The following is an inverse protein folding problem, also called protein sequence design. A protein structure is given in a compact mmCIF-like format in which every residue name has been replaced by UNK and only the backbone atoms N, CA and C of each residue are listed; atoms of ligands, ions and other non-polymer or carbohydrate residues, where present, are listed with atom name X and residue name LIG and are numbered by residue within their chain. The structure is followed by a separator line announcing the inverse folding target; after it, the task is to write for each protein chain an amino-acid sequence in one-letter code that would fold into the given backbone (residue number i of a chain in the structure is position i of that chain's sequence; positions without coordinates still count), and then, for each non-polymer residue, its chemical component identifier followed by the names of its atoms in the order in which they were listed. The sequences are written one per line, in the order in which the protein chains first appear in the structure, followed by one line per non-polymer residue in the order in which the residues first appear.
data_IF_571813788930
#
_entry.id   IF_571813788930
#
_cell.length_a   1.000
_cell.length_b   1.000
_cell.length_c   1.000
_cell.angle_alpha   90.00
_cell.angle_beta   90.00
_cell.angle_gamma   90.00
#
_symmetry.space_group_name_H-M   'P 1'
#
loop_
_entity.id
_entity.type
_entity.pdbx_description
1 polymer ?
#
# COMPACT_ATOMS: atom_id res chain seq x y z
N UNK A 1 25.63 12.72 14.76
CA UNK A 1 24.62 12.77 14.09
C UNK A 1 24.45 12.61 12.62
N UNK A 2 25.63 13.53 11.74
CA UNK A 2 25.48 13.49 10.52
C UNK A 2 25.79 11.82 9.61
N UNK A 3 26.17 11.25 10.15
CA UNK A 3 26.56 9.30 9.89
C UNK A 3 25.37 8.88 10.21
N UNK A 4 24.43 9.22 11.03
CA UNK A 4 23.26 7.91 11.49
C UNK A 4 21.95 8.74 10.53
N UNK A 5 21.80 10.50 10.27
CA UNK A 5 21.17 10.42 8.79
C UNK A 5 21.35 9.75 7.86
N UNK A 6 22.68 10.11 6.89
CA UNK A 6 23.02 9.24 6.25
C UNK A 6 22.46 7.59 5.69
N UNK A 7 22.53 7.03 7.13
CA UNK A 7 22.30 5.59 7.12
C UNK A 7 20.88 5.28 6.88
N UNK A 8 19.78 6.24 7.67
CA UNK A 8 18.76 6.52 7.98
C UNK A 8 18.06 6.64 6.80
N UNK A 9 18.67 7.61 6.11
CA UNK A 9 18.35 7.65 4.17
C UNK A 9 18.13 6.53 3.58
N UNK A 10 19.39 6.23 3.64
CA UNK A 10 19.86 5.22 2.23
C UNK A 10 19.07 3.40 2.57
N UNK A 11 18.43 3.30 3.75
CA UNK A 11 17.68 2.51 4.88
C UNK A 11 17.00 2.16 4.11
N UNK A 12 16.37 3.71 4.17
CA UNK A 12 15.01 3.83 3.67
C UNK A 12 14.60 3.40 2.07
N UNK A 13 15.95 4.51 0.69
CA UNK A 13 16.01 4.05 -0.01
C UNK A 13 16.09 2.68 -0.44
N UNK A 14 17.26 2.21 0.28
CA UNK A 14 16.72 0.48 0.06
C UNK A 14 15.81 -0.44 0.73
N UNK A 15 14.65 -0.26 1.11
CA UNK A 15 13.92 -1.00 1.47
C UNK A 15 12.46 -0.41 0.25
N UNK A 16 12.69 0.90 -0.02
CA UNK A 16 11.92 0.96 -1.49
C UNK A 16 12.03 0.33 -2.52
N UNK A 17 13.60 0.37 -2.63
CA UNK A 17 14.00 -0.64 -3.85
C UNK A 17 14.14 -1.85 -3.79
N UNK A 18 13.57 -2.36 -2.63
CA UNK A 18 13.42 -3.89 -2.37
C UNK A 18 11.60 -3.86 -2.59
N UNK A 19 11.15 -3.05 -1.98
CA UNK A 19 9.94 -3.35 -2.16
C UNK A 19 9.21 -3.23 -3.72
N UNK A 20 10.06 -2.50 -4.70
CA UNK A 20 9.95 -2.06 -6.17
C UNK A 20 10.31 -3.63 -6.62
N UNK A 21 11.51 -4.55 -6.59
CA UNK A 21 11.78 -5.55 -6.90
C UNK A 21 10.97 -6.44 -6.83
N UNK A 22 10.44 -6.71 -5.71
CA UNK A 22 9.17 -7.60 -5.52
C UNK A 22 8.15 -7.76 -5.75
N UNK A 23 7.41 -5.72 -6.24
CA UNK A 23 6.45 -5.45 -7.08
C UNK A 23 6.91 -6.01 -8.51
N UNK A 24 7.98 -5.52 -8.98
CA UNK A 24 8.02 -6.13 -10.69
C UNK A 24 8.01 -7.90 -10.71
N UNK A 25 8.89 -8.83 -9.48
CA UNK A 25 9.19 -9.92 -9.59
C UNK A 25 7.71 -10.73 -9.59
N UNK A 26 7.18 -10.13 -8.69
CA UNK A 26 5.37 -10.63 -8.63
C UNK A 26 4.59 -10.32 -9.47
N UNK A 27 4.38 -9.32 -10.40
CA UNK A 27 3.92 -9.55 -11.71
C UNK A 27 4.55 -9.68 -13.20
N UNK A 28 5.66 -10.32 -13.47
CA UNK A 28 6.22 -10.97 -14.15
C UNK A 28 5.80 -12.69 -13.99
N UNK A 29 4.96 -12.75 -12.93
CA UNK A 29 4.67 -14.45 -13.24
C UNK A 29 3.33 -14.54 -13.68
N UNK A 30 2.73 -15.57 -14.07
CA UNK A 30 1.62 -15.83 -15.13
C UNK A 30 0.37 -15.71 -14.08
N UNK A 31 -0.75 -15.17 -14.51
CA UNK A 31 -1.91 -15.54 -13.37
C UNK A 31 -2.40 -16.57 -14.21
N UNK A 32 -1.88 -17.62 -14.72
CA UNK A 32 -2.60 -18.92 -14.86
C UNK A 32 -3.52 -19.28 -15.69
N UNK A 33 -4.96 -19.82 -15.71
CA UNK A 33 -5.76 -19.81 -16.79
C UNK A 33 -6.88 -18.77 -17.07
N UNK A 34 -7.63 -18.75 -18.20
CA UNK A 34 -8.32 -17.69 -18.47
C UNK A 34 -9.60 -17.02 -17.17
N UNK A 35 -10.18 -18.09 -16.92
CA UNK A 35 -10.99 -17.89 -15.42
C UNK A 35 -10.16 -17.35 -14.21
N UNK A 36 -8.90 -18.41 -14.19
CA UNK A 36 -8.58 -17.00 -12.76
C UNK A 36 -8.16 -16.04 -13.03
N UNK A 37 -8.09 -15.16 -14.10
CA UNK A 37 -7.59 -14.17 -14.78
C UNK A 37 -8.85 -13.66 -14.45
N UNK A 38 -9.86 -13.88 -14.49
CA UNK A 38 -11.25 -12.94 -14.91
C UNK A 38 -11.55 -13.04 -13.55
N UNK A 39 -11.42 -14.14 -12.41
CA UNK A 39 -11.71 -13.66 -11.53
C UNK A 39 -11.24 -12.96 -10.67
N UNK A 40 -9.93 -12.74 -10.53
CA UNK A 40 -8.79 -11.86 -10.14
C UNK A 40 -8.87 -10.25 -10.51
N UNK A 41 -9.81 -10.19 -11.57
CA UNK A 41 -10.20 -8.63 -12.05
C UNK A 41 -11.19 -8.13 -11.37
N UNK A 42 -12.12 -9.24 -11.13
CA UNK A 42 -13.26 -9.05 -10.38
C UNK A 42 -13.30 -8.49 -8.83
N UNK A 43 -12.15 -9.40 -8.17
CA UNK A 43 -11.72 -9.06 -7.00
C UNK A 43 -11.07 -7.98 -7.12
N UNK A 44 -10.05 -7.42 -7.92
CA UNK A 44 -9.18 -5.67 -7.96
C UNK A 44 -10.27 -4.63 -8.28
N UNK A 45 -11.33 -4.83 -9.13
CA UNK A 45 -12.16 -4.13 -9.27
C UNK A 45 -13.24 -4.14 -7.63
N UNK A 46 -13.87 -4.71 -7.04
CA UNK A 46 -14.28 -4.92 -5.43
C UNK A 46 -12.91 -4.56 -4.36
N UNK A 47 -12.08 -4.56 -4.47
CA UNK A 47 -11.05 -3.94 -3.61
C UNK A 47 -10.69 -2.61 -4.07
N UNK A 48 -10.61 -2.37 -5.11
CA UNK A 48 -10.48 -0.57 -5.60
C UNK A 48 -11.81 -0.31 -5.30
N UNK A 49 -13.05 -0.56 -5.43
CA UNK A 49 -14.15 -0.11 -4.72
C UNK A 49 -14.07 0.40 -3.29
N UNK A 50 -14.10 -0.90 -2.62
CA UNK A 50 -14.00 -1.14 -1.39
C UNK A 50 -12.79 0.01 -0.50
N UNK A 51 -11.97 0.57 -1.02
CA UNK A 51 -10.57 1.15 -0.39
C UNK A 51 -11.09 2.80 -0.97
N UNK A 52 -11.74 3.02 -1.65
CA UNK A 52 -12.38 4.26 -2.33
C UNK A 52 -13.56 4.51 -0.84
N UNK A 53 -14.35 4.17 -0.77
CA UNK A 53 -15.41 3.95 0.71
C UNK A 53 -14.69 4.54 1.62
N UNK A 54 -13.78 3.35 2.00
CA UNK A 54 -12.69 3.61 3.10
C UNK A 54 -12.26 4.22 3.51
N UNK A 55 -11.35 5.01 2.42
CA UNK A 55 -10.40 6.22 2.43
C UNK A 55 -11.41 7.25 2.13
N UNK A 56 -12.71 7.62 2.14
CA UNK A 56 -13.19 8.78 2.08
C UNK A 56 -13.89 8.84 3.72
N UNK A 57 -14.32 8.03 3.89
CA UNK A 57 -14.41 8.08 5.81
C UNK A 57 -13.24 8.72 6.73
N UNK A 58 -12.28 7.66 6.31
CA UNK A 58 -10.84 8.28 6.99
C UNK A 58 -10.48 9.76 6.67
N UNK A 59 -10.48 10.44 5.45
CA UNK A 59 -10.38 11.15 4.99
C UNK A 59 -10.62 12.18 5.86
N UNK A 60 -12.15 12.01 6.16
CA UNK A 60 -13.06 13.16 6.94
C UNK A 60 -12.54 13.09 8.30
N UNK A 61 -12.72 12.03 8.90
CA UNK A 61 -12.02 12.05 10.44
C UNK A 61 -10.53 12.33 10.69
N UNK A 62 -9.70 11.89 9.32
CA UNK A 62 -8.15 12.39 9.45
C UNK A 62 -8.00 14.03 9.39
N UNK A 63 -8.89 15.04 8.36
CA UNK A 63 -9.32 16.00 8.59
C UNK A 63 -9.44 16.84 10.09
N UNK A 64 -10.61 16.38 10.42
CA UNK A 64 -11.14 16.17 11.93
C UNK A 64 -9.60 16.77 12.85
N UNK A 65 -9.36 15.40 12.70
CA UNK A 65 -8.10 15.28 13.86
C UNK A 65 -7.38 16.47 13.87
N UNK A 66 -6.38 16.53 12.54
CA UNK A 66 -5.45 17.42 12.05
C UNK A 66 -6.01 18.69 12.57
N UNK A 67 -7.06 19.37 12.51
CA UNK A 67 -8.11 20.35 12.99
C UNK A 67 -7.33 20.88 14.29
N UNK A 68 -8.43 19.64 14.88
CA UNK A 68 -8.22 19.72 16.76
C UNK A 68 -7.02 19.69 17.10
N UNK A 69 -6.12 19.19 16.32
CA UNK A 69 -4.33 18.83 16.65
C UNK A 69 -3.99 20.16 16.73
N UNK A 70 -3.89 20.89 15.65
CA UNK A 70 -3.36 21.90 14.96
C UNK A 70 -3.95 23.29 16.08
N UNK A 71 -5.16 22.75 16.35
CA UNK A 71 -5.51 24.29 17.20
C UNK A 71 -5.63 24.05 19.01
N UNK A 72 -5.18 22.54 19.58
CA UNK A 72 -5.44 22.30 21.01
C UNK A 72 -4.04 22.03 21.16
N UNK A 73 -3.00 21.85 20.42
CA UNK A 73 -1.25 21.84 20.91
C UNK A 73 -1.02 23.02 20.57
N UNK A 74 -0.44 22.74 18.91
CA UNK A 74 0.81 23.27 18.15
C UNK A 74 0.08 23.02 16.70
N UNK A 75 0.14 24.06 16.19
CA UNK A 75 0.02 24.03 14.51
C UNK A 75 0.78 23.28 13.55
N UNK A 76 2.60 22.71 14.23
CA UNK A 76 3.23 21.79 13.39
C UNK A 76 2.73 20.19 13.77
N UNK A 77 2.12 20.31 15.19
CA UNK A 77 1.75 18.75 15.71
C UNK A 77 0.24 17.87 14.35
N UNK A 78 -0.11 19.15 14.09
CA UNK A 78 -1.26 18.38 12.93
C UNK A 78 -0.68 18.74 11.68
N UNK A 79 0.22 19.34 11.28
CA UNK A 79 1.47 19.40 10.21
C UNK A 79 1.98 17.31 10.16
N UNK A 80 2.52 17.11 11.72
CA UNK A 80 3.32 15.77 11.66
C UNK A 80 2.19 14.88 11.31
N UNK A 81 0.80 14.82 12.11
CA UNK A 81 -0.22 14.16 11.78
C UNK A 81 -0.21 13.60 10.27
N UNK A 82 -1.03 15.50 9.56
CA UNK A 82 -1.36 15.08 8.35
C UNK A 82 -0.08 14.39 7.46
N UNK A 83 0.76 14.64 7.74
CA UNK A 83 2.38 13.73 6.60
C UNK A 83 2.50 12.38 7.39
N UNK A 84 2.16 12.15 8.27
CA UNK A 84 1.93 10.70 8.74
C UNK A 84 0.63 9.60 8.53
N UNK A 85 -0.62 10.06 8.37
CA UNK A 85 -1.52 9.34 7.81
C UNK A 85 -1.38 9.47 6.24
N UNK A 86 -0.89 10.56 5.29
CA UNK A 86 -0.79 10.66 3.59
C UNK A 86 0.25 9.59 3.52
N UNK A 87 1.17 9.26 4.26
CA UNK A 87 2.38 8.11 4.29
C UNK A 87 1.40 7.11 4.16
N UNK A 88 0.89 6.71 5.40
CA UNK A 88 0.08 5.40 5.79
C UNK A 88 -0.96 5.18 5.02
N UNK A 89 -1.69 6.22 4.55
CA UNK A 89 -2.90 5.90 3.29
C UNK A 89 -2.31 5.54 2.38
N UNK A 90 -1.11 5.90 1.86
CA UNK A 90 -0.67 5.52 0.94
C UNK A 90 0.27 3.96 0.41
N UNK A 91 0.87 3.91 2.05
CA UNK A 91 1.38 2.52 2.11
C UNK A 91 0.12 1.37 2.18
N UNK A 92 -0.84 1.68 3.22
CA UNK A 92 -2.36 0.78 2.75
C UNK A 92 -2.59 0.61 1.38
N UNK A 93 -3.37 1.92 0.30
CA UNK A 93 -2.93 1.90 -0.99
C UNK A 93 -1.97 1.10 -1.87
N UNK A 94 -1.03 0.99 -1.89
CA UNK A 94 0.05 0.08 -2.52
C UNK A 94 0.10 -1.12 -1.87
N UNK A 95 -0.32 -1.71 -0.64
CA UNK A 95 -0.76 -2.84 -0.51
C UNK A 95 -1.51 -3.32 -0.89
N UNK A 96 -2.60 -2.80 -1.04
CA UNK A 96 -3.84 -3.25 -1.88
C UNK A 96 -4.00 -4.27 -2.81
N UNK A 97 -3.31 -3.41 -3.77
CA UNK A 97 -3.12 -3.51 -4.93
C UNK A 97 -1.91 -4.15 -5.31
N UNK A 98 -0.62 -4.64 -4.44
CA UNK A 98 -0.10 -5.56 -4.76
C UNK A 98 -0.31 -7.05 -4.39
N UNK A 99 -1.37 -7.36 -3.33
CA UNK A 99 -2.46 -8.18 -2.58
C UNK A 99 -2.95 -8.62 -3.56
N UNK A 100 -4.04 -7.80 -4.08
CA UNK A 100 -4.94 -8.48 -5.30
C UNK A 100 -4.43 -8.89 -6.82
N UNK A 101 -2.86 -8.18 -6.79
CA UNK A 101 -2.14 -8.49 -8.36
C UNK A 101 -1.56 -9.96 -7.95
N UNK A 102 -1.42 -10.32 -7.13
CA UNK A 102 -0.77 -11.51 -5.88
C UNK A 102 -1.51 -12.84 -5.99
N UNK A 103 -2.95 -12.63 -5.43
CA UNK A 103 -3.68 -13.48 -5.23
C UNK A 103 -3.47 -14.39 -6.30
N UNK A 104 -4.23 -14.29 -7.73
CA UNK A 104 -3.78 -15.37 -8.23
C UNK A 104 -2.70 -16.07 -8.96
N UNK A 105 -1.28 -15.16 -8.97
CA UNK A 105 -0.52 -15.77 -8.88
C UNK A 105 -0.07 -16.73 -8.32
N UNK A 106 0.06 -16.29 -6.98
CA UNK A 106 0.34 -17.78 -5.92
C UNK A 106 -0.79 -18.65 -5.91
N UNK A 107 -2.15 -18.53 -6.54
CA UNK A 107 -3.14 -19.92 -6.81
C UNK A 107 -2.27 -20.65 -7.71
N UNK A 108 -1.69 -19.54 -8.77
CA UNK A 108 -1.68 -20.24 -10.30
C UNK A 108 -0.04 -21.13 -10.16
N UNK A 109 1.49 -20.62 -9.32
CA UNK A 109 2.01 -21.41 -8.64
C UNK A 109 1.87 -22.95 -7.86
N UNK A 110 0.71 -21.98 -6.98
CA UNK A 110 0.28 -23.63 -6.43
C UNK A 110 -0.03 -25.23 -7.15
N UNK A 111 -1.02 -24.14 -8.27
CA UNK A 111 -1.50 -25.30 -9.09
C UNK A 111 -0.52 -25.96 -9.87
N UNK A 112 0.78 -25.19 -10.31
CA UNK A 112 1.71 -25.98 -11.16
C UNK A 112 3.02 -26.85 -10.49
N UNK A 113 3.01 -26.33 -9.12
CA UNK A 113 3.82 -27.09 -8.40
C UNK A 113 3.97 -28.48 -7.84
N UNK A 114 2.45 -28.56 -7.44
CA UNK A 114 1.73 -30.11 -7.35
C UNK A 114 1.38 -30.62 -8.27
N UNK A 115 1.57 -30.48 -9.09
CA UNK A 115 1.43 -30.95 -10.29
C UNK A 115 2.66 -31.80 -11.14
#
# INVERSE_FOLDING_TARGET
MKGFLVIAIAAVALSLAFAAYNYLAVRRRSRGTDRMGELSDIIADGARTFIKSEYRIIAIAAAGITVLLSLMIEWYVGIAFLTGTIMSATAGYIGMRIATIANVRVANEARVSKS
#
